data_IF_883201762827
#
_entry.id   IF_883201762827
#
_cell.length_a   1.000
_cell.length_b   1.000
_cell.length_c   1.000
_cell.angle_alpha   90.00
_cell.angle_beta   90.00
_cell.angle_gamma   90.00
#
_symmetry.space_group_name_H-M   'P 1'
#
loop_
_entity.id
_entity.type
_entity.pdbx_description
1 polymer ?
#
# COMPACT_ATOMS: atom_id res chain seq x y z
N UNK A 1 7.14 -51.52 -21.89
CA UNK A 1 5.94 -52.05 -21.75
C UNK A 1 5.48 -52.73 -20.84
N UNK A 2 4.62 -52.55 -19.85
CA UNK A 2 3.66 -51.35 -19.11
C UNK A 2 4.29 -50.92 -17.74
N UNK A 3 4.49 -49.94 -17.05
CA UNK A 3 4.53 -50.10 -15.62
C UNK A 3 3.96 -48.75 -15.54
N UNK A 4 2.72 -49.38 -14.76
CA UNK A 4 1.55 -47.59 -13.78
C UNK A 4 2.25 -47.34 -13.12
N UNK A 5 2.50 -45.82 -13.64
CA UNK A 5 2.09 -44.88 -12.25
C UNK A 5 1.10 -44.06 -11.79
N UNK A 6 0.59 -44.25 -10.44
CA UNK A 6 -0.01 -44.04 -10.16
C UNK A 6 0.10 -42.04 -9.64
N UNK A 7 -0.23 -40.83 -9.75
CA UNK A 7 0.00 -39.81 -8.78
C UNK A 7 -0.97 -39.74 -7.50
N UNK A 8 -0.44 -40.11 -6.25
CA UNK A 8 -0.27 -39.75 -5.03
C UNK A 8 -0.46 -38.03 -5.18
N UNK A 9 -1.81 -37.35 -5.43
CA UNK A 9 -1.55 -35.71 -5.01
C UNK A 9 -2.63 -35.65 -3.83
N UNK A 10 -2.64 -35.82 -2.47
CA UNK A 10 -3.47 -35.06 -1.52
C UNK A 10 -3.40 -33.70 -1.53
N UNK A 11 -4.18 -32.81 -2.06
CA UNK A 11 -5.81 -32.26 -1.42
C UNK A 11 -4.52 -31.58 -0.18
N UNK A 12 -5.37 -30.15 0.07
CA UNK A 12 -5.37 -29.24 1.04
C UNK A 12 -4.98 -28.05 0.31
N UNK A 13 -4.57 -26.99 0.55
CA UNK A 13 -5.85 -25.98 0.82
C UNK A 13 -6.22 -24.98 -0.07
N UNK A 14 -7.59 -25.16 -0.65
CA UNK A 14 -8.59 -23.83 -0.96
C UNK A 14 -9.08 -23.52 0.36
N UNK A 15 -8.66 -22.34 0.83
CA UNK A 15 -9.72 -21.77 1.32
C UNK A 15 -10.87 -20.15 0.66
N UNK A 16 -11.42 -20.76 -0.24
CA UNK A 16 -12.41 -19.64 -0.87
C UNK A 16 -13.23 -18.82 0.33
N UNK A 17 -13.09 -17.61 0.83
CA UNK A 17 -13.80 -16.84 1.49
C UNK A 17 -15.29 -16.53 0.54
N UNK A 18 -16.04 -17.42 0.34
CA UNK A 18 -17.22 -17.02 0.10
C UNK A 18 -18.28 -16.51 0.85
N UNK A 19 -18.21 -15.26 0.27
CA UNK A 19 -19.36 -14.27 0.11
C UNK A 19 -18.70 -12.80 0.07
N UNK A 20 -19.02 -12.50 -0.84
CA UNK A 20 -19.25 -10.96 -1.49
C UNK A 20 -19.29 -10.44 -3.03
N UNK A 21 -20.59 -11.85 -3.66
CA UNK A 21 -21.32 -11.46 -4.48
C UNK A 21 -22.51 -10.62 -4.47
N UNK A 22 -21.92 -8.67 -4.00
CA UNK A 22 -23.16 -8.04 -4.75
C UNK A 22 -22.61 -7.00 -5.21
N UNK A 23 -23.20 -7.24 -6.25
CA UNK A 23 -22.98 -6.52 -7.69
C UNK A 23 -22.02 -5.97 -8.55
N UNK A 24 -21.37 -6.91 -9.20
CA UNK A 24 -21.10 -6.16 -10.33
C UNK A 24 -21.78 -5.13 -10.98
N UNK A 25 -21.32 -3.74 -10.53
CA UNK A 25 -21.66 -2.43 -11.10
C UNK A 25 -20.74 -1.75 -12.12
N UNK A 26 -20.61 -2.05 -13.05
CA UNK A 26 -19.73 -1.04 -14.23
C UNK A 26 -20.07 0.13 -14.26
N UNK A 27 -19.14 0.59 -12.67
CA UNK A 27 -19.44 2.12 -12.81
C UNK A 27 -18.35 2.58 -13.94
N UNK A 28 -18.57 3.09 -14.83
CA UNK A 28 -18.03 3.68 -15.86
C UNK A 28 -17.04 4.92 -15.73
N UNK A 29 -15.91 4.62 -15.76
CA UNK A 29 -14.61 5.19 -15.48
C UNK A 29 -15.37 6.82 -16.49
N UNK A 30 -15.70 7.42 -15.20
CA UNK A 30 -16.59 8.28 -15.94
C UNK A 30 -14.78 9.66 -16.72
N UNK A 31 -14.88 9.36 -18.16
CA UNK A 31 -14.18 9.53 -19.33
C UNK A 31 -13.33 11.40 -18.89
N UNK A 32 -12.73 11.90 -18.01
CA UNK A 32 -12.42 13.20 -17.88
C UNK A 32 -10.43 12.87 -17.86
N UNK A 33 -9.91 13.25 -18.90
CA UNK A 33 -8.93 13.44 -18.60
C UNK A 33 -8.15 14.26 -17.25
N UNK A 34 -7.88 13.70 -16.53
CA UNK A 34 -6.78 14.64 -15.11
C UNK A 34 -5.36 13.58 -15.45
N UNK A 35 -4.83 14.50 -15.98
CA UNK A 35 -3.42 13.76 -15.91
C UNK A 35 -2.83 13.37 -14.54
N UNK A 36 -3.18 12.55 -13.78
CA UNK A 36 -2.47 12.34 -12.44
C UNK A 36 -3.51 12.49 -11.33
N UNK A 37 -4.81 12.03 -11.42
CA UNK A 37 -5.60 11.62 -10.66
C UNK A 37 -6.29 10.56 -10.89
N UNK A 38 -6.38 9.97 -9.54
CA UNK A 38 -7.56 8.50 -9.64
C UNK A 38 -8.58 8.79 -8.24
N UNK A 39 -9.76 8.15 -9.04
CA UNK A 39 -10.56 7.89 -8.25
C UNK A 39 -10.91 6.45 -7.73
N UNK A 40 -10.76 6.34 -6.46
CA UNK A 40 -10.58 4.77 -5.84
C UNK A 40 -11.95 4.18 -4.98
N UNK A 41 -12.59 3.22 -5.24
CA UNK A 41 -13.41 3.20 -4.15
C UNK A 41 -12.69 1.94 -3.22
N UNK A 42 -13.69 1.12 -2.39
CA UNK A 42 -13.23 -0.04 -1.39
C UNK A 42 -12.52 -1.27 -1.76
N UNK A 43 -11.29 -0.92 -2.66
CA UNK A 43 -10.60 -1.84 -3.13
C UNK A 43 -9.30 -2.30 -2.37
N UNK A 44 -8.63 -3.59 -2.61
CA UNK A 44 -7.46 -3.65 -1.80
C UNK A 44 -6.30 -2.98 -2.56
N UNK A 45 -5.22 -2.71 -2.21
CA UNK A 45 -4.38 -1.45 -2.72
C UNK A 45 -3.75 -2.54 -3.87
N UNK A 46 -3.20 -3.91 -4.08
CA UNK A 46 -2.97 -4.30 -4.91
C UNK A 46 -4.29 -4.14 -6.45
N UNK A 47 -5.22 -4.09 -6.94
CA UNK A 47 -5.80 -3.60 -7.61
C UNK A 47 -5.70 -1.93 -7.91
N UNK A 48 -5.67 -0.88 -7.10
CA UNK A 48 -5.10 0.24 -6.92
C UNK A 48 -4.16 0.42 -7.98
N UNK A 49 -2.78 -0.60 -7.08
CA UNK A 49 -1.80 -0.65 -8.07
C UNK A 49 -1.55 -1.02 -9.06
N UNK A 50 -2.18 -2.33 -9.93
CA UNK A 50 -2.55 -2.92 -11.01
C UNK A 50 -3.08 -1.87 -11.89
N UNK A 51 -4.07 -1.10 -11.60
CA UNK A 51 -5.18 -0.02 -12.48
C UNK A 51 -3.83 0.93 -12.64
N UNK A 52 -2.77 1.20 -11.43
CA UNK A 52 -2.26 2.52 -12.09
C UNK A 52 -1.18 1.87 -13.15
N UNK A 53 -0.51 1.05 -12.89
CA UNK A 53 0.22 -0.13 -13.77
C UNK A 53 -0.08 -0.21 -15.52
N UNK A 54 -1.24 -0.45 -15.84
CA UNK A 54 -2.21 -0.53 -16.82
C UNK A 54 -2.23 0.69 -17.36
N UNK A 55 -1.95 1.92 -16.94
CA UNK A 55 -2.03 3.35 -17.49
C UNK A 55 -0.64 3.91 -17.69
N UNK A 56 0.16 3.76 -16.54
CA UNK A 56 1.50 4.68 -16.95
C UNK A 56 2.65 3.73 -16.05
N UNK A 57 3.72 3.46 -16.68
CA UNK A 57 4.96 2.65 -16.01
C UNK A 57 5.88 4.20 -15.07
N UNK A 58 5.33 5.47 -15.23
CA UNK A 58 6.33 6.43 -14.70
C UNK A 58 5.26 6.99 -13.42
N UNK A 59 4.06 6.42 -13.35
CA UNK A 59 3.05 6.89 -12.03
C UNK A 59 3.38 5.87 -10.88
N UNK A 60 3.03 6.39 -9.19
CA UNK A 60 3.24 5.38 -8.47
C UNK A 60 1.68 6.05 -7.56
N UNK A 61 1.45 5.22 -6.41
CA UNK A 61 0.61 5.52 -5.12
C UNK A 61 1.49 5.42 -3.96
N UNK A 62 1.80 6.53 -3.18
CA UNK A 62 2.95 6.10 -1.92
C UNK A 62 1.41 5.63 -1.02
N UNK A 63 1.38 3.86 -1.11
CA UNK A 63 0.91 2.88 0.11
C UNK A 63 1.53 1.95 0.30
N UNK A 64 0.99 1.08 1.13
CA UNK A 64 1.27 0.35 2.29
C UNK A 64 1.37 -1.36 1.04
N UNK A 65 2.83 -2.00 1.71
CA UNK A 65 3.37 -3.07 0.47
C UNK A 65 2.27 -4.42 0.60
N UNK A 66 1.39 -4.49 1.49
CA UNK A 66 0.24 -5.75 1.54
C UNK A 66 -0.71 -5.61 0.29
N UNK A 67 -0.69 -6.02 -0.66
CA UNK A 67 -1.78 -5.98 -1.56
C UNK A 67 -3.01 -5.91 -1.17
N UNK A 68 -3.57 -7.00 -0.35
CA UNK A 68 -4.98 -7.79 0.02
C UNK A 68 -5.34 -6.80 1.25
N UNK A 69 -4.72 -5.66 1.92
CA UNK A 69 -5.20 -4.35 3.06
C UNK A 69 -5.78 -3.74 1.77
N UNK A 70 -7.15 -3.34 2.58
CA UNK A 70 -8.12 -2.80 1.93
C UNK A 70 -7.64 -1.07 1.97
N UNK A 71 -8.10 -0.27 0.54
CA UNK A 71 -7.38 0.69 0.21
C UNK A 71 -8.00 1.92 1.31
N UNK A 72 -9.40 1.69 1.67
CA UNK A 72 -10.11 2.97 2.35
C UNK A 72 -9.94 3.28 3.94
N UNK A 73 -9.54 2.15 4.73
CA UNK A 73 -8.64 2.42 5.85
C UNK A 73 -7.60 2.62 5.73
N UNK A 74 -6.39 1.89 4.99
CA UNK A 74 -5.14 1.92 4.76
C UNK A 74 -4.82 3.71 4.50
N UNK A 75 -5.54 4.30 3.67
CA UNK A 75 -5.47 5.71 3.24
C UNK A 75 -6.34 6.86 3.79
N UNK A 76 -7.31 6.80 4.83
CA UNK A 76 -7.67 7.45 5.80
C UNK A 76 -7.11 7.57 7.16
N UNK A 77 -6.38 6.17 7.61
CA UNK A 77 -5.67 5.82 8.81
C UNK A 77 -3.93 6.68 8.57
N UNK A 78 -3.70 7.40 7.89
CA UNK A 78 -2.44 8.17 6.88
C UNK A 78 -2.38 7.07 6.01
N UNK A 79 -1.37 5.31 6.25
CA UNK A 79 -1.16 4.83 4.96
C UNK A 79 0.72 4.57 5.24
N UNK A 80 1.22 4.55 5.66
CA UNK A 80 2.90 4.38 5.80
C UNK A 80 3.16 3.48 4.31
N UNK A 81 4.43 3.20 3.56
CA UNK A 81 4.75 2.61 2.87
C UNK A 81 6.63 3.28 2.49
N UNK A 82 6.93 1.73 1.19
CA UNK A 82 8.57 2.39 1.02
C UNK A 82 8.87 3.33 0.49
N UNK A 83 7.66 4.36 0.10
CA UNK A 83 8.41 5.87 -0.50
C UNK A 83 8.12 6.83 0.02
N UNK A 84 7.43 7.12 1.79
CA UNK A 84 7.17 7.89 2.87
C UNK A 84 8.03 8.77 2.67
N UNK A 85 9.31 8.44 2.55
CA UNK A 85 10.68 9.70 3.02
C UNK A 85 10.38 10.39 1.72
N UNK A 86 10.25 10.07 0.45
CA UNK A 86 10.07 10.95 -0.42
C UNK A 86 9.15 11.97 -0.91
N UNK A 87 7.83 11.17 -0.45
CA UNK A 87 6.47 11.18 -0.71
C UNK A 87 5.31 11.74 0.59
N UNK A 88 5.61 11.19 1.50
CA UNK A 88 4.59 11.82 2.85
C UNK A 88 4.01 9.95 3.12
N UNK A 89 2.84 10.31 3.48
CA UNK A 89 1.73 8.77 3.85
C UNK A 89 0.90 8.99 2.81
N UNK A 90 -0.24 8.10 2.66
CA UNK A 90 -1.45 7.99 1.36
C UNK A 90 -1.88 8.89 1.52
N UNK A 91 -2.53 9.68 2.80
CA UNK A 91 -3.52 10.44 3.44
C UNK A 91 -3.19 11.87 2.93
N UNK A 92 -1.34 12.45 2.71
CA UNK A 92 -1.39 13.59 2.07
C UNK A 92 -1.39 13.78 0.84
N UNK A 93 -1.99 12.55 -0.22
CA UNK A 93 -2.04 12.34 -1.20
C UNK A 93 -3.77 12.38 -1.58
N UNK A 94 -4.62 12.51 -0.50
CA UNK A 94 -5.99 12.93 -0.62
C UNK A 94 -6.69 13.97 -1.04
N UNK A 95 -6.96 14.30 -2.18
CA UNK A 95 -7.33 15.63 -2.69
C UNK A 95 -8.79 15.60 -2.30
N UNK A 96 -9.75 14.42 -2.53
CA UNK A 96 -10.80 14.62 -2.21
C UNK A 96 -11.74 13.38 -1.77
N UNK A 97 -12.53 13.46 -0.90
CA UNK A 97 -13.51 11.92 -0.66
C UNK A 97 -14.85 12.20 -0.49
N UNK A 98 -15.39 11.11 -1.27
CA UNK A 98 -17.02 10.75 -0.60
C UNK A 98 -17.25 10.07 0.77
N UNK A 99 -18.40 10.75 1.44
CA UNK A 99 -18.13 10.11 2.67
C UNK A 99 -19.94 10.27 2.99
N UNK A 100 -20.73 9.21 3.72
CA UNK A 100 -21.78 9.09 4.04
C UNK A 100 -21.59 9.62 5.63
N UNK A 101 -22.60 10.58 5.98
CA UNK A 101 -22.62 11.44 7.32
C UNK A 101 -23.51 10.01 8.27
N UNK A 102 -23.39 10.77 9.76
CA UNK A 102 -24.79 10.19 10.37
C UNK A 102 -26.03 10.32 9.82
N UNK A 103 -26.64 11.47 9.01
CA UNK A 103 -27.37 11.67 8.62
C UNK A 103 -28.22 10.84 7.48
N UNK A 104 -27.12 9.99 6.75
CA UNK A 104 -27.05 9.38 5.55
C UNK A 104 -26.86 10.25 4.30
N UNK A 105 -26.63 11.51 4.41
CA UNK A 105 -26.54 12.39 3.62
C UNK A 105 -24.56 12.01 2.79
N UNK A 106 -24.51 12.34 1.46
CA UNK A 106 -23.68 11.55 0.73
C UNK A 106 -22.83 13.89 0.84
N UNK A 107 -21.56 12.77 1.10
CA UNK A 107 -20.84 14.32 1.29
C UNK A 107 -19.76 14.41 0.15
N UNK A 108 -19.19 15.10 -0.39
CA UNK A 108 -18.07 15.56 -0.86
C UNK A 108 -16.98 16.54 -0.31
N UNK A 109 -15.66 16.79 -0.52
CA UNK A 109 -14.94 17.54 0.14
C UNK A 109 -15.47 19.16 0.12
N UNK A 110 -16.11 19.89 -0.38
CA UNK A 110 -16.74 20.57 -0.58
C UNK A 110 -17.96 20.73 0.18
N UNK A 111 -18.77 20.18 0.46
CA UNK A 111 -19.41 20.03 1.20
C UNK A 111 -19.55 19.18 2.48
N UNK A 112 -18.73 18.84 3.25
CA UNK A 112 -18.44 17.89 4.25
C UNK A 112 -17.27 19.16 5.09
N UNK A 113 -17.22 19.84 4.86
CA UNK A 113 -15.89 20.91 4.89
C UNK A 113 -14.91 20.78 5.14
N UNK A 114 -13.84 21.65 5.42
CA UNK A 114 -12.17 21.12 5.64
C UNK A 114 -12.06 20.54 7.06
N UNK A 115 -12.57 20.71 7.75
CA UNK A 115 -12.52 20.27 9.06
C UNK A 115 -12.93 18.47 9.34
N UNK A 116 -13.78 18.12 8.90
CA UNK A 116 -14.07 16.48 8.30
C UNK A 116 -13.10 16.36 7.34
N UNK A 117 -12.74 16.90 6.18
CA UNK A 117 -11.73 16.70 5.48
C UNK A 117 -10.65 16.56 5.92
N UNK A 118 -9.99 17.35 7.02
CA UNK A 118 -8.81 16.83 7.56
C UNK A 118 -8.60 15.61 8.43
N UNK A 119 -9.83 15.20 9.30
CA UNK A 119 -10.43 14.51 10.03
C UNK A 119 -9.74 12.99 9.31
N UNK A 120 -10.96 13.11 8.18
CA UNK A 120 -10.54 11.61 7.64
C UNK A 120 -9.23 11.54 6.79
N UNK A 121 -8.62 12.08 6.75
CA UNK A 121 -6.97 11.99 6.52
C UNK A 121 -5.81 12.12 7.18
N UNK A 122 -6.43 10.67 8.18
CA UNK A 122 -5.38 10.23 9.29
C UNK A 122 -6.18 10.15 10.86
N UNK A 123 -7.40 10.56 10.87
CA UNK A 123 -7.89 10.17 12.22
C UNK A 123 -8.74 8.97 11.65
N UNK A 124 -8.67 8.23 11.27
CA UNK A 124 -9.68 6.87 10.64
C UNK A 124 -10.53 6.95 10.18
N UNK A 125 -11.22 7.28 8.55
CA UNK A 125 -12.77 7.20 8.43
C UNK A 125 -13.91 6.68 9.10
N UNK A 126 -13.92 5.67 9.83
CA UNK A 126 -14.80 5.02 10.50
C UNK A 126 -15.12 5.19 11.36
N UNK A 127 -14.30 6.56 12.15
CA UNK A 127 -14.89 7.42 13.17
C UNK A 127 -15.65 8.50 12.83
N UNK A 128 -15.99 8.78 11.36
CA UNK A 128 -16.73 10.15 10.89
C UNK A 128 -17.71 10.03 9.93
N UNK A 129 -17.91 8.47 9.30
CA UNK A 129 -19.01 8.04 8.61
C UNK A 129 -18.21 6.76 7.69
N UNK A 130 -19.50 6.57 6.60
CA UNK A 130 -18.75 5.43 5.99
C UNK A 130 -18.20 6.37 4.27
N UNK A 131 -16.73 5.87 4.18
CA UNK A 131 -16.21 6.10 3.02
C UNK A 131 -16.51 5.34 2.08
N UNK A 132 -16.96 6.20 0.86
CA UNK A 132 -17.09 5.75 -0.06
C UNK A 132 -16.07 5.65 -1.45
N UNK A 133 -15.36 6.63 -1.29
CA UNK A 133 -14.51 6.49 -2.93
C UNK A 133 -13.87 7.90 -1.98
N UNK A 134 -12.40 7.79 -2.72
CA UNK A 134 -11.44 8.85 -2.52
C UNK A 134 -10.85 9.30 -3.58
N UNK A 135 -10.50 10.50 -3.88
CA UNK A 135 -9.53 11.15 -5.16
C UNK A 135 -8.45 11.45 -4.81
N UNK A 136 -7.38 10.46 -5.21
CA UNK A 136 -6.16 10.31 -5.17
C UNK A 136 -5.21 11.13 -6.33
N UNK A 137 -4.25 11.91 -5.77
CA UNK A 137 -2.77 12.35 -6.53
C UNK A 137 -1.82 11.16 -6.68
N UNK A 138 -1.31 11.13 -8.38
CA UNK A 138 -0.52 9.95 -8.36
C UNK A 138 1.24 10.79 -8.28
N UNK A 139 1.70 9.97 -8.08
CA UNK A 139 2.98 10.59 -8.13
C UNK A 139 4.07 10.10 -8.97
N UNK A 140 5.17 10.75 -9.51
CA UNK A 140 6.10 10.30 -10.67
C UNK A 140 6.96 9.52 -10.18
N UNK A 141 7.04 8.15 -10.61
CA UNK A 141 8.17 7.38 -10.24
C UNK A 141 9.16 7.10 -11.38
N UNK A 142 10.30 6.61 -11.08
CA UNK A 142 11.31 6.88 -12.30
C UNK A 142 10.53 4.81 -12.88
N UNK A 143 11.02 4.42 -14.15
CA UNK A 143 10.46 3.64 -14.85
C UNK A 143 10.97 1.96 -14.52
N UNK A 144 12.40 2.54 -13.60
CA UNK A 144 13.27 1.12 -13.14
C UNK A 144 13.68 1.97 -11.62
N UNK A 145 13.09 0.74 -10.68
CA UNK A 145 13.84 1.22 -9.70
C UNK A 145 14.52 -0.20 -9.12
N UNK A 146 15.33 0.31 -8.22
CA UNK A 146 16.20 -0.69 -7.55
C UNK A 146 16.16 -1.17 -6.05
N UNK A 147 16.28 -2.75 -6.09
CA UNK A 147 15.31 -3.02 -4.57
C UNK A 147 16.71 -3.78 -3.91
N UNK A 148 17.00 -4.00 -2.60
CA UNK A 148 18.55 -4.76 -2.38
C UNK A 148 17.89 -5.45 -0.84
N UNK A 149 18.59 -6.09 -0.82
CA UNK A 149 17.93 -7.34 0.48
C UNK A 149 18.98 -8.03 1.09
N UNK A 150 19.93 -7.77 2.21
CA UNK A 150 20.98 -7.73 2.90
C UNK A 150 20.40 -8.98 4.64
N UNK A 151 21.33 -10.15 4.52
CA UNK A 151 20.99 -10.36 6.20
C UNK A 151 21.74 -10.55 6.57
N UNK A 152 21.88 -10.51 8.24
CA UNK A 152 23.39 -10.26 8.54
C UNK A 152 22.75 -11.10 10.51
N UNK A 153 23.39 -12.39 10.41
CA UNK A 153 23.38 -12.63 12.02
C UNK A 153 24.37 -11.77 13.22
N UNK A 154 24.01 -12.40 14.26
CA UNK A 154 24.73 -11.93 15.49
C UNK A 154 26.02 -11.98 14.90
N UNK A 155 26.34 -13.10 14.41
CA UNK A 155 28.09 -13.44 14.58
C UNK A 155 28.99 -12.95 12.96
N UNK A 156 28.16 -12.40 12.61
CA UNK A 156 28.42 -11.25 10.88
C UNK A 156 28.27 -9.67 11.43
N UNK A 157 28.56 -9.98 12.80
CA UNK A 157 28.66 -8.38 13.71
C UNK A 157 26.97 -7.70 12.98
N UNK A 158 25.87 -8.28 13.07
CA UNK A 158 24.50 -8.10 13.07
C UNK A 158 24.33 -6.67 13.88
N UNK A 159 24.45 -6.60 14.94
CA UNK A 159 24.54 -5.67 16.27
C UNK A 159 24.95 -4.43 15.94
N UNK A 160 26.21 -4.18 15.50
CA UNK A 160 26.93 -3.27 15.11
C UNK A 160 26.09 -2.13 13.96
N UNK A 161 25.43 -3.64 12.91
CA UNK A 161 25.21 -2.79 11.56
C UNK A 161 23.11 -2.21 12.23
N UNK A 162 22.73 -3.34 12.87
CA UNK A 162 21.62 -2.32 13.38
C UNK A 162 21.88 -1.01 14.13
N UNK A 163 22.87 -1.17 14.65
CA UNK A 163 23.21 0.57 15.58
C UNK A 163 23.42 1.38 14.71
N UNK A 164 24.21 0.98 13.71
CA UNK A 164 24.72 1.98 12.30
C UNK A 164 22.95 2.42 11.80
N UNK A 165 22.26 1.59 11.20
CA UNK A 165 21.28 1.46 10.68
C UNK A 165 20.18 2.45 11.56
N UNK A 166 20.07 2.64 13.02
CA UNK A 166 19.37 3.45 13.48
C UNK A 166 19.81 4.68 13.52
N UNK A 167 20.75 5.33 13.09
CA UNK A 167 21.60 6.54 12.97
C UNK A 167 21.79 6.59 11.61
N UNK A 168 21.43 6.07 10.71
CA UNK A 168 21.68 6.51 9.67
C UNK A 168 20.10 6.21 8.62
N UNK A 169 19.61 5.94 9.21
CA UNK A 169 18.14 5.30 8.21
C UNK A 169 17.59 6.68 7.96
N UNK A 170 16.97 7.33 8.94
CA UNK A 170 16.25 8.53 8.88
C UNK A 170 17.07 9.43 7.84
N UNK A 171 18.08 9.85 7.72
CA UNK A 171 19.16 10.68 7.49
C UNK A 171 20.02 10.52 5.75
N UNK A 172 19.34 9.46 5.52
CA UNK A 172 19.88 8.93 3.68
C UNK A 172 19.21 9.65 2.85
N UNK A 173 19.47 9.11 1.68
CA UNK A 173 18.65 10.32 1.11
C UNK A 173 17.09 9.79 0.85
N UNK A 174 16.45 10.97 0.53
CA UNK A 174 14.82 10.63 0.26
C UNK A 174 14.36 9.88 -0.96
N UNK A 175 15.17 9.67 -1.55
CA UNK A 175 15.22 8.33 -2.53
C UNK A 175 15.14 7.24 -2.20
N UNK A 176 15.98 6.66 -1.05
CA UNK A 176 16.09 5.89 -0.44
C UNK A 176 15.16 5.68 0.68
N UNK A 177 14.47 4.35 0.92
CA UNK A 177 13.68 3.59 1.91
C UNK A 177 14.72 2.58 2.35
N UNK A 178 14.62 1.97 3.79
CA UNK A 178 15.54 1.01 4.40
C UNK A 178 14.47 0.54 5.70
N UNK A 179 14.41 -0.40 5.44
CA UNK A 179 13.48 -1.34 6.65
C UNK A 179 14.30 -2.24 7.24
N UNK A 180 14.13 -2.34 8.18
CA UNK A 180 14.65 -3.93 8.97
C UNK A 180 14.10 -4.57 9.75
N UNK A 181 14.11 -5.78 9.42
CA UNK A 181 13.15 -6.72 9.98
C UNK A 181 14.54 -7.85 11.57
N UNK A 182 13.54 -7.93 12.01
CA UNK A 182 14.24 -9.16 13.14
C UNK A 182 13.93 -10.40 12.96
N UNK A 183 14.11 -11.06 12.81
CA UNK A 183 13.48 -12.88 12.55
C UNK A 183 14.51 -13.54 13.26
N UNK A 184 13.72 -14.79 14.21
CA UNK A 184 14.41 -15.89 14.93
C UNK A 184 14.66 -16.57 13.62
N UNK A 185 15.68 -17.36 13.41
CA UNK A 185 16.70 -18.43 12.27
C UNK A 185 17.11 -19.49 13.32
N UNK A 186 16.38 -20.56 13.54
CA UNK A 186 17.03 -21.43 14.34
C UNK A 186 17.10 -21.04 15.81
N UNK A 187 18.33 -21.11 16.25
CA UNK A 187 18.86 -20.65 17.50
C UNK A 187 19.65 -19.16 17.78
N UNK A 188 19.42 -18.74 16.32
CA UNK A 188 19.93 -17.42 16.69
C UNK A 188 18.89 -16.24 15.80
N UNK A 189 19.29 -15.05 15.83
CA UNK A 189 18.51 -14.02 15.27
C UNK A 189 19.01 -13.28 14.02
N UNK A 190 18.25 -12.86 13.23
CA UNK A 190 18.97 -12.46 12.12
C UNK A 190 18.43 -10.82 11.82
N UNK A 191 18.91 -10.21 11.11
CA UNK A 191 18.66 -8.61 10.58
C UNK A 191 18.09 -8.85 8.75
N UNK A 192 17.40 -8.87 8.81
CA UNK A 192 17.04 -8.67 7.12
C UNK A 192 16.70 -7.33 6.93
N UNK A 193 17.70 -6.54 6.18
CA UNK A 193 17.53 -5.26 5.64
C UNK A 193 17.10 -5.33 3.85
N UNK A 194 15.91 -4.82 4.03
CA UNK A 194 15.40 -4.51 3.16
C UNK A 194 15.11 -2.98 2.58
N UNK A 195 15.00 -2.97 0.76
CA UNK A 195 15.56 -1.49 0.74
C UNK A 195 14.42 -0.89 -0.85
N UNK A 196 14.51 0.23 -0.71
CA UNK A 196 13.57 0.37 -2.36
C UNK A 196 14.37 1.90 -2.21
N UNK A 197 15.25 2.12 -3.74
CA UNK A 197 15.48 3.02 -3.61
C UNK A 197 14.82 3.70 -5.58
N UNK A 198 14.59 4.80 -5.24
CA UNK A 198 13.86 5.44 -6.44
C UNK A 198 14.74 6.22 -7.29
N UNK A 199 15.75 5.31 -7.85
CA UNK A 199 16.88 5.71 -8.91
C UNK A 199 16.98 4.40 -9.44
N UNK A 200 18.44 4.19 -10.72
CA UNK A 200 18.76 3.47 -11.21
C UNK A 200 20.10 3.21 -10.60
#
# INVERSE_FOLDING_TARGET
MTSRESPTGLMTSLLLCSTCLISGQLLSTSNKRQRGFKRVQLWPLGELYFGILEKSKVLGFPAGVCTTVGASGHISGGGYCNMMRKYGLSSDHMIDAQIVDANGSVLDRKSMGEDLFWAVRGGEGASFGVILSYTLKLVPVPETVTVFRMEKTLEQNGTDIVYRWQNVADKIDNDLFMRMHLNPVKSTITASFESLFLGN
#
